data_IF_870394639199
#
_entry.id   IF_870394639199
#
_cell.length_a   1.000
_cell.length_b   1.000
_cell.length_c   1.000
_cell.angle_alpha   90.00
_cell.angle_beta   90.00
_cell.angle_gamma   90.00
#
_symmetry.space_group_name_H-M   'P 1'
#
loop_
_entity.id
_entity.type
_entity.pdbx_description
1 polymer ?
#
# COMPACT_ATOMS: atom_id res chain seq x y z
N UNK A 1 -56.66 -20.27 40.86
CA UNK A 1 -56.49 -19.58 41.60
C UNK A 1 -54.73 -19.85 42.34
N UNK A 2 -53.99 -18.81 41.90
CA UNK A 2 -52.59 -19.26 42.70
C UNK A 2 -51.91 -17.76 42.18
N UNK A 3 -51.74 -16.73 43.07
CA UNK A 3 -51.17 -15.39 43.13
C UNK A 3 -49.96 -15.60 43.58
N UNK A 4 -48.73 -15.11 42.50
CA UNK A 4 -47.74 -14.81 42.55
C UNK A 4 -47.32 -13.38 42.55
N UNK A 5 -46.53 -12.82 44.28
CA UNK A 5 -46.51 -11.56 44.25
C UNK A 5 -44.93 -10.73 43.47
N UNK A 6 -45.68 -9.53 43.53
CA UNK A 6 -44.73 -8.38 42.41
C UNK A 6 -43.56 -8.13 42.98
N UNK A 7 -42.30 -7.99 43.23
CA UNK A 7 -41.23 -7.76 43.48
C UNK A 7 -40.75 -6.71 42.65
N UNK A 8 -40.35 -5.06 43.27
CA UNK A 8 -40.16 -4.20 43.13
C UNK A 8 -38.74 -3.74 42.38
N UNK A 9 -38.36 -2.86 41.69
CA UNK A 9 -36.96 -3.04 41.59
C UNK A 9 -36.32 -2.01 42.49
N UNK A 10 -34.81 -2.16 42.33
CA UNK A 10 -33.82 -1.68 43.63
C UNK A 10 -33.34 -0.43 42.95
N UNK A 11 -33.29 0.83 43.80
CA UNK A 11 -32.74 2.32 42.86
C UNK A 11 -31.64 1.93 43.45
N UNK A 12 -30.65 1.98 42.91
CA UNK A 12 -29.22 2.15 42.79
C UNK A 12 -29.15 4.17 42.44
N UNK A 13 -28.55 4.56 43.35
CA UNK A 13 -27.85 6.22 43.69
C UNK A 13 -26.32 6.00 42.92
N UNK A 14 -26.13 6.99 41.69
CA UNK A 14 -24.71 7.42 41.97
C UNK A 14 -24.45 7.96 42.64
N UNK A 15 -23.18 7.56 43.55
CA UNK A 15 -22.58 8.15 44.33
C UNK A 15 -21.23 8.74 43.58
N UNK A 16 -21.40 10.07 43.15
CA UNK A 16 -20.00 11.29 42.81
C UNK A 16 -18.90 10.94 43.88
N UNK A 17 -17.81 10.16 43.40
CA UNK A 17 -16.52 10.77 44.19
C UNK A 17 -15.79 11.73 43.44
N UNK A 18 -15.89 12.72 43.70
CA UNK A 18 -15.21 13.88 43.90
C UNK A 18 -13.61 13.56 44.04
N UNK A 19 -12.46 13.75 43.04
CA UNK A 19 -10.96 13.40 43.36
C UNK A 19 -10.79 14.65 43.31
N UNK A 20 -10.20 15.00 44.64
CA UNK A 20 -9.18 16.77 44.45
C UNK A 20 -7.79 15.68 43.96
N UNK A 21 -7.22 16.18 42.98
CA UNK A 21 -6.07 16.16 42.81
C UNK A 21 -5.32 17.75 42.58
N UNK A 22 -4.48 17.44 43.77
CA UNK A 22 -3.29 17.75 44.90
C UNK A 22 -2.42 17.86 43.45
N UNK A 23 -2.03 18.97 43.17
CA UNK A 23 -0.80 19.54 42.33
C UNK A 23 0.40 19.57 43.19
N UNK A 24 1.67 18.49 43.20
CA UNK A 24 2.74 18.60 43.88
C UNK A 24 3.34 18.81 42.53
N UNK A 25 3.78 20.33 42.90
CA UNK A 25 4.47 21.58 41.82
C UNK A 25 6.57 20.56 42.11
N UNK A 26 6.59 20.26 41.30
CA UNK A 26 8.22 19.81 41.35
C UNK A 26 8.99 21.11 40.59
N UNK A 27 9.79 21.88 41.17
CA UNK A 27 10.45 22.48 40.76
C UNK A 27 12.12 21.82 40.18
N UNK A 28 11.97 22.17 38.77
CA UNK A 28 13.39 21.76 38.60
C UNK A 28 14.43 23.04 38.63
N UNK A 29 15.55 22.90 38.97
CA UNK A 29 16.67 23.71 39.28
C UNK A 29 17.47 23.79 38.21
N UNK A 30 17.66 24.49 38.00
CA UNK A 30 18.62 24.82 36.42
C UNK A 30 20.11 24.83 36.81
N UNK A 31 20.98 24.40 37.59
CA UNK A 31 22.51 24.68 37.35
C UNK A 31 22.87 25.98 36.89
N UNK A 32 23.26 26.88 37.47
CA UNK A 32 24.18 28.09 37.18
C UNK A 32 25.47 28.02 36.56
N UNK A 33 25.54 28.66 34.95
CA UNK A 33 26.44 28.40 34.35
C UNK A 33 27.94 29.62 35.19
N UNK A 34 28.66 29.48 36.14
CA UNK A 34 29.38 30.10 36.23
C UNK A 34 30.93 29.37 36.60
N UNK A 35 32.17 29.63 35.76
CA UNK A 35 33.60 29.51 36.50
C UNK A 35 34.47 28.67 35.79
N UNK A 36 34.80 28.59 34.15
CA UNK A 36 36.10 28.01 33.88
C UNK A 36 36.30 28.68 32.65
N UNK A 37 37.21 29.99 33.58
CA UNK A 37 38.27 30.95 32.95
C UNK A 37 39.12 30.69 33.73
N UNK A 38 40.03 29.95 33.89
CA UNK A 38 41.60 29.91 34.33
C UNK A 38 42.52 28.53 34.53
N UNK A 39 42.65 28.96 33.55
CA UNK A 39 44.17 27.92 33.18
C UNK A 39 44.80 27.85 32.04
N UNK A 40 45.09 29.17 30.82
CA UNK A 40 46.29 28.90 30.16
C UNK A 40 47.15 29.24 30.72
N UNK A 41 48.21 28.42 31.33
CA UNK A 41 49.54 28.79 31.67
C UNK A 41 50.37 27.72 30.10
N UNK A 42 51.03 29.02 29.41
CA UNK A 42 52.18 28.18 28.09
C UNK A 42 52.78 27.29 28.38
N UNK A 43 52.85 26.74 27.44
CA UNK A 43 54.12 25.58 27.20
C UNK A 43 54.68 26.04 25.83
N UNK A 44 55.61 25.66 25.24
CA UNK A 44 56.41 26.27 24.66
C UNK A 44 56.11 25.53 23.18
N UNK A 45 55.51 25.90 21.88
CA UNK A 45 56.01 25.55 20.84
C UNK A 45 56.99 24.74 20.06
N UNK A 46 56.85 23.33 19.87
CA UNK A 46 57.50 22.28 19.35
C UNK A 46 56.79 22.88 17.94
N UNK A 47 57.38 23.41 17.13
CA UNK A 47 57.43 23.31 15.38
C UNK A 47 57.39 21.89 14.90
N UNK A 48 56.42 20.80 14.74
CA UNK A 48 56.52 20.06 14.19
C UNK A 48 56.29 19.88 12.79
N UNK A 49 57.33 20.40 12.11
CA UNK A 49 57.50 19.96 10.07
C UNK A 49 56.99 18.77 10.41
N UNK A 50 55.01 18.72 9.94
CA UNK A 50 54.60 17.54 8.95
C UNK A 50 55.25 18.32 7.97
N UNK A 51 55.85 16.99 7.06
CA UNK A 51 56.21 16.80 5.46
C UNK A 51 55.18 16.34 5.62
N UNK A 52 54.65 17.83 3.85
CA UNK A 52 53.23 17.58 3.29
C UNK A 52 53.69 16.22 2.32
N UNK A 53 53.36 15.27 2.58
CA UNK A 53 53.09 14.29 1.18
C UNK A 53 52.25 14.51 0.07
N UNK A 54 52.57 14.47 -1.35
CA UNK A 54 51.49 15.06 -1.90
C UNK A 54 50.58 14.28 -2.23
N UNK A 55 49.36 14.56 -1.73
CA UNK A 55 48.04 14.02 -1.80
C UNK A 55 47.98 13.76 -3.53
N UNK A 56 47.84 12.36 -3.81
CA UNK A 56 47.75 11.77 -5.17
C UNK A 56 46.65 12.98 -5.80
N UNK A 57 46.47 13.42 -6.52
CA UNK A 57 45.18 14.20 -7.29
C UNK A 57 44.12 13.29 -7.74
N UNK A 58 42.78 12.96 -7.52
CA UNK A 58 42.02 12.22 -8.36
C UNK A 58 41.98 12.21 -9.47
N UNK A 59 42.75 11.03 -10.29
CA UNK A 59 42.63 10.65 -11.46
C UNK A 59 41.33 10.53 -12.50
N UNK A 60 41.36 11.91 -12.92
CA UNK A 60 40.04 12.21 -13.34
C UNK A 60 39.67 11.24 -14.60
N UNK A 61 40.58 10.15 -14.90
CA UNK A 61 40.58 9.00 -15.85
C UNK A 61 39.34 7.88 -15.15
N UNK A 62 39.20 7.93 -14.24
CA UNK A 62 38.39 7.01 -13.37
C UNK A 62 36.50 6.79 -13.52
N UNK A 63 36.29 8.01 -14.05
CA UNK A 63 34.84 8.46 -14.18
C UNK A 63 33.91 7.67 -14.92
N UNK A 64 34.70 6.92 -15.87
CA UNK A 64 34.37 6.87 -17.79
C UNK A 64 34.18 5.17 -16.97
N UNK A 65 34.10 4.31 -16.30
CA UNK A 65 33.80 3.16 -16.21
C UNK A 65 33.24 2.73 -14.86
N UNK A 66 32.01 3.67 -14.55
CA UNK A 66 31.35 3.56 -13.85
C UNK A 66 29.81 1.97 -14.14
N UNK A 67 29.85 1.12 -13.63
CA UNK A 67 28.96 0.20 -14.31
C UNK A 67 28.25 0.29 -13.79
N UNK A 68 26.93 0.66 -15.02
CA UNK A 68 25.52 1.00 -14.71
C UNK A 68 25.05 -0.04 -13.88
N UNK A 69 24.60 0.01 -12.70
CA UNK A 69 23.47 -0.96 -12.26
C UNK A 69 22.57 -1.18 -12.48
N UNK A 70 21.61 -1.92 -12.67
CA UNK A 70 19.98 -1.96 -12.81
C UNK A 70 19.35 -3.25 -11.89
N UNK A 71 18.31 -3.06 -11.72
CA UNK A 71 17.41 -4.09 -11.36
C UNK A 71 16.35 -4.55 -12.06
N UNK A 72 15.80 -6.01 -11.70
CA UNK A 72 14.59 -6.34 -12.36
C UNK A 72 13.53 -6.32 -11.59
N UNK A 73 12.97 -5.53 -11.99
CA UNK A 73 11.27 -5.09 -10.85
C UNK A 73 10.20 -5.58 -11.92
N UNK A 74 9.24 -5.77 -11.12
CA UNK A 74 7.98 -6.65 -11.96
C UNK A 74 7.65 -5.62 -12.25
N UNK A 75 6.43 -5.77 -13.83
CA UNK A 75 6.08 -5.04 -15.02
C UNK A 75 4.94 -3.95 -13.72
N UNK A 76 4.16 -4.95 -12.80
CA UNK A 76 2.74 -4.15 -11.87
C UNK A 76 3.31 -4.99 -10.95
N UNK A 77 3.17 -4.10 -9.77
CA UNK A 77 2.92 -4.88 -8.10
C UNK A 77 1.94 -4.07 -7.73
N UNK A 78 1.42 -4.57 -6.55
CA UNK A 78 0.55 -3.83 -5.95
C UNK A 78 0.49 -4.26 -4.33
N UNK A 79 0.05 -3.72 -3.62
CA UNK A 79 -0.58 -4.27 -1.98
C UNK A 79 -2.13 -4.43 -2.01
N UNK A 80 -2.68 -5.88 -1.26
CA UNK A 80 -3.91 -5.87 -1.25
C UNK A 80 -3.61 -5.54 0.39
N UNK A 81 -5.36 -4.35 0.54
CA UNK A 81 -5.32 -4.17 1.60
C UNK A 81 -6.89 -4.53 2.40
N UNK A 82 -7.22 -4.95 3.55
CA UNK A 82 -8.66 -4.84 4.05
C UNK A 82 -9.24 -3.62 3.77
N UNK A 83 -10.55 -3.63 3.13
CA UNK A 83 -11.64 -2.91 2.89
C UNK A 83 -12.43 -2.81 3.68
N UNK A 84 -12.46 -3.97 4.74
CA UNK A 84 -13.51 -3.88 5.97
C UNK A 84 -12.75 -4.58 6.99
N UNK A 85 -12.72 -4.00 8.19
CA UNK A 85 -12.64 -5.13 9.60
C UNK A 85 -13.59 -6.38 9.51
N UNK A 86 -12.93 -7.18 9.56
CA UNK A 86 -13.10 -8.62 9.90
C UNK A 86 -12.02 -9.67 9.77
N UNK A 87 -12.77 -10.74 10.25
CA UNK A 87 -11.65 -12.38 10.48
C UNK A 87 -11.54 -12.53 8.82
N UNK A 88 -10.11 -13.32 8.86
CA UNK A 88 -9.74 -13.50 7.49
C UNK A 88 -10.53 -15.29 7.71
N UNK A 89 -10.95 -15.85 6.84
CA UNK A 89 -12.15 -17.22 6.90
C UNK A 89 -11.01 -17.55 6.07
N UNK A 90 -10.31 -17.51 5.14
CA UNK A 90 -9.34 -18.30 4.53
C UNK A 90 -8.75 -17.13 2.97
N UNK A 91 -7.09 -17.86 3.36
CA UNK A 91 -6.29 -17.11 2.14
C UNK A 91 -5.76 -18.53 1.72
N UNK A 92 -6.10 -19.05 0.48
CA UNK A 92 -6.34 -19.53 -0.12
C UNK A 92 -4.76 -19.61 -1.27
N UNK A 93 -4.19 -18.50 -1.05
CA UNK A 93 -2.74 -18.53 -1.62
C UNK A 93 -1.59 -18.52 -0.70
N UNK A 94 -0.30 -18.51 -1.03
CA UNK A 94 0.90 -18.81 -0.16
C UNK A 94 1.69 -17.96 -0.73
N UNK A 95 2.88 -17.30 -0.06
CA UNK A 95 3.87 -16.90 -0.69
C UNK A 95 4.77 -17.63 -1.15
N UNK A 96 4.70 -16.78 -2.47
CA UNK A 96 6.01 -17.73 -3.65
C UNK A 96 4.71 -18.13 -4.64
N UNK A 97 3.16 -18.35 -4.28
CA UNK A 97 2.50 -19.45 -4.48
C UNK A 97 1.88 -18.16 -6.19
N UNK A 98 1.60 -19.16 -7.24
CA UNK A 98 1.09 -18.48 -8.29
C UNK A 98 -0.66 -17.99 -8.59
N UNK A 99 -1.32 -16.80 -8.90
CA UNK A 99 -2.28 -16.98 -9.22
C UNK A 99 -3.20 -16.33 -10.57
N UNK A 100 -4.21 -16.46 -10.63
CA UNK A 100 -5.12 -15.92 -11.72
C UNK A 100 -5.50 -14.54 -11.76
N UNK A 101 -5.84 -13.64 -12.79
CA UNK A 101 -6.91 -12.38 -12.31
C UNK A 101 -8.16 -13.41 -12.42
N UNK A 102 -8.76 -12.83 -11.37
CA UNK A 102 -10.55 -12.94 -10.64
C UNK A 102 -10.49 -13.86 -9.66
N UNK A 103 -9.26 -14.49 -9.70
CA UNK A 103 -9.29 -15.55 -8.47
C UNK A 103 -8.82 -15.17 -7.12
N UNK A 104 -9.94 -15.58 -5.95
CA UNK A 104 -9.93 -15.12 -4.77
C UNK A 104 -8.57 -15.05 -4.02
N UNK A 105 -8.83 -14.01 -3.82
CA UNK A 105 -6.90 -14.11 -2.77
C UNK A 105 -7.14 -14.07 -1.03
N UNK A 106 -8.05 -13.32 -1.15
CA UNK A 106 -8.29 -13.38 0.43
C UNK A 106 -10.42 -13.79 0.99
N UNK A 107 -10.73 -14.23 1.41
CA UNK A 107 -12.11 -14.54 1.99
C UNK A 107 -12.07 -14.00 3.86
N UNK A 108 -13.33 -12.85 3.77
CA UNK A 108 -13.37 -12.77 5.07
C UNK A 108 -14.44 -13.27 5.78
N UNK A 109 -14.87 -13.39 7.62
CA UNK A 109 -15.89 -14.05 7.74
C UNK A 109 -16.70 -12.76 7.53
N UNK A 110 -17.83 -12.94 6.86
CA UNK A 110 -19.28 -12.03 6.87
C UNK A 110 -20.03 -11.83 7.60
N UNK A 111 -20.29 -13.09 8.21
CA UNK A 111 -21.58 -13.43 8.87
C UNK A 111 -22.76 -12.00 9.09
N UNK A 112 -21.93 -11.05 9.76
CA UNK A 112 -22.26 -9.85 10.34
C UNK A 112 -23.14 -9.25 9.22
N UNK A 113 -22.48 -8.72 8.11
CA UNK A 113 -22.30 -8.23 6.90
C UNK A 113 -23.66 -8.80 5.99
N UNK A 114 -23.60 -10.14 6.02
CA UNK A 114 -24.31 -10.56 5.04
C UNK A 114 -25.82 -10.68 5.85
N UNK A 115 -26.16 -10.87 7.28
CA UNK A 115 -27.26 -10.49 7.84
C UNK A 115 -27.39 -8.90 7.69
N UNK A 116 -26.91 -7.96 7.48
CA UNK A 116 -27.30 -6.78 7.43
C UNK A 116 -27.81 -6.62 6.18
N UNK A 117 -27.26 -6.91 5.10
CA UNK A 117 -27.96 -6.97 3.75
C UNK A 117 -28.78 -8.42 3.53
N UNK A 118 -29.78 -8.69 3.98
CA UNK A 118 -30.56 -10.00 4.27
C UNK A 118 -31.86 -9.15 5.00
N UNK A 119 -31.52 -8.10 5.85
CA UNK A 119 -32.06 -6.98 7.21
C UNK A 119 -32.78 -6.53 6.00
N UNK A 120 -31.56 -5.18 5.15
CA UNK A 120 -31.78 -4.35 4.12
C UNK A 120 -33.23 -4.42 3.29
N UNK A 121 -32.97 -6.19 2.61
CA UNK A 121 -33.49 -6.74 1.56
C UNK A 121 -34.88 -7.06 2.16
N UNK A 122 -35.10 -7.36 3.47
CA UNK A 122 -36.37 -7.92 3.96
C UNK A 122 -36.86 -6.45 4.03
N UNK A 123 -36.31 -5.48 4.78
CA UNK A 123 -37.29 -4.20 4.86
C UNK A 123 -37.64 -3.65 3.53
N UNK A 124 -37.03 -3.55 2.41
CA UNK A 124 -37.18 -2.88 1.06
C UNK A 124 -38.23 -4.06 0.58
N UNK A 125 -38.12 -5.13 0.47
CA UNK A 125 -39.48 -6.17 -0.05
C UNK A 125 -40.85 -5.81 0.79
N UNK A 126 -40.84 -5.51 2.51
CA UNK A 126 -41.88 -4.55 3.36
C UNK A 126 -42.07 -3.54 2.79
N UNK A 127 -41.43 -2.64 2.05
CA UNK A 127 -41.80 -1.20 1.43
C UNK A 127 -42.64 -1.99 0.06
N UNK A 128 -42.37 -2.53 -0.75
CA UNK A 128 -42.32 -2.35 -1.77
C UNK A 128 -44.14 -3.41 -2.00
N UNK A 129 -44.19 -4.12 -0.98
CA UNK A 129 -45.38 -4.85 -0.92
C UNK A 129 -47.03 -3.46 -0.19
N UNK A 130 -45.98 -2.73 0.25
CA UNK A 130 -46.69 -1.46 1.27
C UNK A 130 -47.00 -0.29 -0.61
N UNK A 131 -45.96 0.07 -0.81
CA UNK A 131 -46.21 0.89 -1.74
C UNK A 131 -46.96 0.10 -2.99
N UNK A 132 -46.85 -1.33 -3.39
CA UNK A 132 -48.35 -1.99 -3.95
C UNK A 132 -49.63 -1.85 -3.60
N UNK A 133 -49.97 -2.14 -2.47
CA UNK A 133 -51.32 -1.86 -1.78
C UNK A 133 -51.52 -0.72 -2.00
N UNK A 134 -50.81 0.32 -1.78
CA UNK A 134 -51.13 1.86 -1.52
C UNK A 134 -51.65 2.37 -2.96
N UNK A 135 -50.89 1.81 -4.13
CA UNK A 135 -50.72 2.36 -5.51
C UNK A 135 -52.51 1.06 -6.03
N UNK A 136 -53.17 0.11 -5.20
CA UNK A 136 -53.97 -0.44 -5.63
C UNK A 136 -55.30 0.80 -4.81
N UNK A 137 -55.00 0.89 -3.68
CA UNK A 137 -55.85 2.03 -2.82
C UNK A 137 -56.62 3.33 -3.63
N UNK A 138 -55.16 3.73 -4.44
CA UNK A 138 -54.56 5.34 -5.16
C UNK A 138 -56.33 4.94 -6.22
N UNK A 139 -56.04 3.77 -6.56
CA UNK A 139 -56.75 3.79 -8.26
C UNK A 139 -58.08 3.22 -8.00
N UNK A 140 -58.86 2.90 -6.64
CA UNK A 140 -60.06 2.87 -5.91
C UNK A 140 -59.98 4.26 -5.11
N UNK A 141 -59.82 5.52 -5.14
CA UNK A 141 -59.56 6.76 -4.51
C UNK A 141 -59.74 6.44 -2.81
N UNK A 142 -59.42 5.33 -2.54
CA UNK A 142 -59.13 5.05 -1.25
C UNK A 142 -57.89 5.72 -0.32
N UNK A 143 -57.05 6.23 -0.69
CA UNK A 143 -55.36 6.62 -0.68
C UNK A 143 -55.32 8.01 -1.17
N UNK A 144 -54.48 8.69 -0.46
CA UNK A 144 -54.06 10.24 -0.84
C UNK A 144 -53.45 10.41 -1.36
N UNK A 145 -53.25 11.15 -2.42
CA UNK A 145 -51.50 11.54 -3.35
C UNK A 145 -50.56 11.33 -2.66
N UNK A 146 -50.67 12.02 -1.20
CA UNK A 146 -49.54 12.08 -0.41
C UNK A 146 -48.78 10.64 0.09
N UNK A 147 -49.74 9.69 0.35
CA UNK A 147 -49.18 8.43 0.68
C UNK A 147 -48.92 7.62 0.21
N UNK A 148 -49.15 7.71 -1.61
CA UNK A 148 -48.97 7.05 -2.58
C UNK A 148 -47.03 7.45 -2.34
N UNK A 149 -47.18 8.80 -2.69
CA UNK A 149 -45.66 8.99 -2.98
C UNK A 149 -44.37 8.81 -1.52
N UNK A 150 -45.05 9.23 -0.54
CA UNK A 150 -44.09 8.76 0.48
C UNK A 150 -44.14 7.27 0.52
N UNK A 151 -44.98 6.61 0.08
CA UNK A 151 -44.88 4.60 0.07
C UNK A 151 -43.82 4.52 -1.26
N UNK A 152 -43.60 4.86 -2.44
CA UNK A 152 -42.85 5.19 -3.26
C UNK A 152 -41.52 5.83 -2.71
N UNK A 153 -41.47 6.80 -2.35
CA UNK A 153 -40.17 7.46 -1.53
C UNK A 153 -39.24 6.36 -0.84
N UNK A 154 -40.25 5.51 0.35
CA UNK A 154 -40.05 4.58 1.56
C UNK A 154 -39.38 2.98 0.08
N UNK A 155 -40.01 2.85 -1.35
CA UNK A 155 -39.23 2.35 -1.65
C UNK A 155 -38.00 2.24 -2.11
N UNK A 156 -37.62 3.30 -2.36
CA UNK A 156 -36.66 4.44 -3.56
C UNK A 156 -35.33 4.16 -2.08
N UNK A 157 -35.61 4.74 -1.05
CA UNK A 157 -34.90 4.53 -0.11
C UNK A 157 -34.35 3.15 0.20
N UNK A 158 -35.34 2.05 0.37
CA UNK A 158 -34.87 0.62 0.74
C UNK A 158 -33.89 -0.09 -0.60
N UNK A 159 -34.39 0.45 -1.66
CA UNK A 159 -33.40 0.22 -3.17
C UNK A 159 -31.87 0.89 -2.77
N UNK A 160 -32.02 2.04 -2.31
CA UNK A 160 -30.56 2.94 -1.99
C UNK A 160 -29.87 2.12 -0.83
N UNK A 161 -30.67 1.57 0.81
CA UNK A 161 -30.16 0.90 1.60
C UNK A 161 -29.25 -0.57 1.08
N UNK A 162 -30.25 -0.76 0.51
CA UNK A 162 -29.68 -2.61 0.24
C UNK A 162 -28.83 -2.44 -1.10
N UNK A 163 -28.71 -1.41 -1.40
CA UNK A 163 -27.18 -1.16 -2.73
C UNK A 163 -26.00 -0.89 -1.51
N UNK A 164 -26.25 -0.27 -0.57
CA UNK A 164 -25.39 0.20 0.41
C UNK A 164 -24.56 -1.20 0.89
N UNK A 165 -25.49 -2.02 1.40
CA UNK A 165 -25.12 -3.04 2.04
C UNK A 165 -24.28 -4.35 1.34
N UNK A 166 -24.81 -3.81 0.10
CA UNK A 166 -24.32 -5.35 -1.30
C UNK A 166 -23.19 -4.80 -1.63
N UNK A 167 -22.71 -3.56 -1.56
CA UNK A 167 -21.18 -2.70 -1.91
C UNK A 167 -20.38 -3.42 -0.71
N UNK A 168 -21.11 -3.30 0.49
CA UNK A 168 -20.66 -3.79 1.77
C UNK A 168 -19.99 -5.46 1.72
N UNK A 169 -20.69 -6.16 1.14
CA UNK A 169 -20.82 -7.27 1.14
C UNK A 169 -20.24 -7.51 -0.11
N UNK A 170 -19.77 -7.06 -0.99
CA UNK A 170 -18.91 -7.30 -2.37
C UNK A 170 -17.17 -7.35 -1.62
N UNK A 171 -17.18 -6.49 -0.17
CA UNK A 171 -15.71 -6.06 -0.04
C UNK A 171 -15.19 -7.71 0.65
N UNK A 172 -16.10 -8.88 0.75
CA UNK A 172 -15.91 -9.98 1.98
C UNK A 172 -14.96 -11.22 1.08
N UNK A 173 -14.86 -10.57 -0.26
CA UNK A 173 -13.64 -11.10 -1.03
C UNK A 173 -12.95 -10.38 -1.94
N UNK A 174 -11.85 -10.19 -1.67
CA UNK A 174 -10.23 -9.67 -2.28
C UNK A 174 -10.07 -11.10 -3.85
N UNK A 175 -10.34 -10.27 -4.59
CA UNK A 175 -9.78 -10.83 -5.89
C UNK A 175 -8.59 -10.26 -6.67
N UNK A 176 -7.51 -11.18 -7.15
CA UNK A 176 -6.79 -10.92 -7.79
C UNK A 176 -7.12 -9.47 -9.01
N UNK A 177 -6.56 -8.27 -9.27
CA UNK A 177 -6.79 -7.46 -9.85
C UNK A 177 -6.14 -8.04 -11.70
N UNK A 178 -4.92 -9.29 -11.75
CA UNK A 178 -4.26 -9.14 -12.77
C UNK A 178 -3.57 -10.76 -12.30
N UNK A 179 -2.91 -11.52 -13.03
CA UNK A 179 -2.41 -12.82 -12.96
C UNK A 179 -0.83 -12.77 -12.32
N UNK A 180 -0.36 -13.15 -11.68
CA UNK A 180 1.17 -12.89 -10.99
C UNK A 180 1.36 -14.20 -9.60
N UNK A 181 2.31 -13.52 -8.85
CA UNK A 181 2.46 -14.31 -7.46
C UNK A 181 2.23 -13.36 -6.43
N UNK A 182 2.12 -13.95 -5.40
CA UNK A 182 2.37 -13.50 -4.31
C UNK A 182 3.89 -13.24 -3.67
N UNK A 183 4.11 -12.42 -3.28
CA UNK A 183 5.53 -11.54 -2.98
C UNK A 183 6.02 -11.77 -1.96
N UNK A 184 4.45 -11.27 -1.18
CA UNK A 184 4.73 -11.39 0.47
C UNK A 184 3.59 -11.78 1.34
N UNK A 185 3.50 -12.31 2.24
CA UNK A 185 2.12 -12.82 3.21
C UNK A 185 2.50 -11.77 4.42
N UNK A 186 1.62 -11.13 4.35
CA UNK A 186 1.07 -10.62 6.03
C UNK A 186 0.85 -10.38 6.97
N UNK A 187 -0.34 -11.35 6.91
CA UNK A 187 -1.58 -11.63 7.46
C UNK A 187 -1.75 -13.73 7.46
N UNK A 188 -2.30 -14.00 8.34
CA UNK A 188 -3.00 -15.68 8.68
C UNK A 188 -4.30 -15.40 8.60
N UNK A 189 -4.67 -16.70 8.00
CA UNK A 189 -5.90 -17.72 8.23
C UNK A 189 -6.33 -17.22 9.76
N UNK A 190 -7.75 -16.96 10.10
CA UNK A 190 -8.44 -16.76 11.65
C UNK A 190 -7.48 -15.32 12.04
N UNK A 191 -7.26 -14.71 11.18
CA UNK A 191 -6.55 -13.46 12.23
C UNK A 191 -7.61 -12.21 11.49
N UNK A 192 -7.91 -11.73 12.67
CA UNK A 192 -8.40 -10.19 12.59
C UNK A 192 -7.71 -8.76 11.47
N UNK A 193 -8.38 -8.60 10.50
CA UNK A 193 -7.92 -7.38 9.43
C UNK A 193 -8.71 -6.31 9.83
N UNK A 194 -7.76 -5.33 9.96
CA UNK A 194 -8.57 -3.57 10.35
C UNK A 194 -8.73 -3.33 8.80
N UNK A 195 -9.29 -2.14 8.61
CA UNK A 195 -9.60 -1.73 7.80
C UNK A 195 -8.14 -0.93 7.39
N UNK A 196 -7.48 -0.92 5.79
CA UNK A 196 -6.00 -0.40 5.60
C UNK A 196 -5.13 -1.05 5.61
N UNK A 197 -5.14 -2.23 6.62
CA UNK A 197 -4.16 -3.32 7.00
C UNK A 197 -3.71 -3.80 5.03
N UNK A 198 -2.55 -4.03 5.22
CA UNK A 198 -1.57 -4.78 4.42
C UNK A 198 -2.05 -6.31 4.82
N UNK A 199 -2.68 -6.63 3.83
CA UNK A 199 -2.78 -8.34 4.03
C UNK A 199 -1.55 -9.29 2.95
N UNK A 200 -1.81 -8.79 1.79
CA UNK A 200 -0.74 -9.48 0.64
C UNK A 200 0.37 -8.18 -0.17
N UNK A 201 1.22 -8.74 -0.61
CA UNK A 201 1.92 -8.00 -1.58
C UNK A 201 1.62 -8.81 -2.84
N UNK A 202 1.50 -8.73 -4.32
CA UNK A 202 0.95 -9.10 -4.98
C UNK A 202 1.99 -8.59 -6.47
N UNK A 203 2.59 -9.20 -7.12
CA UNK A 203 3.83 -9.15 -8.68
C UNK A 203 2.63 -9.49 -9.73
N UNK A 204 3.13 -8.85 -11.04
CA UNK A 204 3.18 -9.50 -12.17
C UNK A 204 4.58 -10.02 -12.56
N UNK A 205 4.49 -11.04 -12.29
CA UNK A 205 6.13 -11.93 -13.06
C UNK A 205 6.25 -12.47 -14.77
N UNK A 206 5.46 -11.99 -15.24
CA UNK A 206 4.72 -12.45 -16.94
C UNK A 206 5.90 -11.71 -17.61
N UNK A 207 6.22 -10.55 -16.79
CA UNK A 207 7.63 -9.75 -17.84
C UNK A 207 7.94 -8.78 -16.57
N UNK A 208 9.43 -8.59 -16.84
CA UNK A 208 10.42 -8.22 -15.97
C UNK A 208 11.15 -6.85 -16.45
N UNK A 209 10.64 -5.50 -16.14
CA UNK A 209 11.34 -4.11 -16.18
C UNK A 209 12.73 -4.01 -16.08
N UNK A 210 13.73 -3.43 -16.38
CA UNK A 210 15.20 -3.29 -15.93
C UNK A 210 15.11 -1.99 -15.95
N UNK A 211 15.31 -1.49 -14.18
CA UNK A 211 15.08 -0.14 -14.17
C UNK A 211 16.76 0.24 -13.48
N UNK A 212 16.92 1.44 -14.41
CA UNK A 212 18.64 1.78 -14.56
C UNK A 212 18.83 3.24 -14.35
N UNK A 213 19.81 3.98 -13.93
CA UNK A 213 20.07 5.40 -13.83
C UNK A 213 21.26 5.54 -15.17
N UNK A 214 20.96 6.41 -15.87
CA UNK A 214 22.32 6.93 -16.64
C UNK A 214 23.23 8.37 -16.59
N UNK A 215 23.60 8.75 -16.58
CA UNK A 215 24.19 10.35 -16.85
C UNK A 215 23.08 10.90 -17.45
N UNK A 216 23.08 12.06 -17.33
CA UNK A 216 21.68 13.14 -18.40
C UNK A 216 22.51 13.11 -19.88
N UNK A 217 23.71 13.57 -20.01
CA UNK A 217 24.30 13.96 -20.95
C UNK A 217 23.75 12.28 -21.89
N UNK A 218 23.52 10.89 -22.11
CA UNK A 218 23.84 9.92 -22.74
C UNK A 218 22.18 10.00 -23.02
N UNK A 219 21.23 11.31 -22.91
CA UNK A 219 20.22 11.30 -23.25
C UNK A 219 20.06 11.67 -25.39
N UNK A 220 21.56 12.65 -25.45
CA UNK A 220 22.08 12.49 -26.42
C UNK A 220 22.20 11.10 -27.51
N UNK A 221 22.08 10.29 -27.23
CA UNK A 221 22.10 8.78 -28.35
C UNK A 221 20.98 7.80 -27.87
N UNK A 222 20.99 7.87 -26.38
CA UNK A 222 19.85 6.73 -25.84
C UNK A 222 18.41 6.95 -26.29
N UNK A 223 18.10 6.12 -26.57
CA UNK A 223 16.28 6.16 -27.12
C UNK A 223 15.69 4.92 -27.26
N UNK A 224 14.59 5.11 -26.93
CA UNK A 224 13.38 3.89 -26.75
C UNK A 224 13.73 3.04 -27.93
N UNK A 225 14.22 1.70 -27.90
CA UNK A 225 14.32 1.00 -28.86
C UNK A 225 16.11 0.24 -28.99
N UNK A 226 16.59 1.18 -28.12
CA UNK A 226 18.05 0.64 -28.23
C UNK A 226 18.29 -0.61 -27.43
N UNK A 227 19.25 -1.20 -28.17
CA UNK A 227 19.64 -3.04 -27.52
C UNK A 227 20.54 -2.68 -26.46
N UNK A 228 20.84 -3.02 -25.92
CA UNK A 228 21.44 -3.73 -24.58
C UNK A 228 21.86 -5.19 -24.24
N UNK A 229 22.54 -5.28 -23.09
CA UNK A 229 22.63 -6.37 -22.32
C UNK A 229 22.82 -5.95 -20.82
N UNK A 230 22.27 -6.94 -20.25
CA UNK A 230 22.45 -6.71 -18.92
C UNK A 230 22.74 -8.35 -18.25
N UNK A 231 23.74 -8.26 -17.53
CA UNK A 231 24.60 -9.48 -17.04
C UNK A 231 24.29 -9.68 -15.43
N UNK A 232 23.49 -10.60 -15.65
CA UNK A 232 22.46 -10.45 -13.69
C UNK A 232 23.61 -11.25 -13.01
N UNK A 233 24.08 -10.68 -11.70
CA UNK A 233 24.63 -11.37 -10.90
C UNK A 233 24.35 -12.64 -10.06
N UNK A 234 22.73 -12.61 -9.78
CA UNK A 234 23.08 -13.94 -9.44
C UNK A 234 23.22 -15.09 -10.38
N UNK A 235 22.69 -15.30 -11.66
CA UNK A 235 23.09 -16.41 -12.68
C UNK A 235 24.21 -15.99 -13.20
N UNK A 236 25.24 -15.11 -13.18
CA UNK A 236 26.35 -15.02 -13.77
C UNK A 236 26.10 -15.24 -15.64
N UNK A 237 24.84 -14.73 -15.84
CA UNK A 237 24.73 -14.93 -17.55
C UNK A 237 24.54 -13.62 -18.11
N UNK A 238 24.59 -13.10 -19.33
CA UNK A 238 24.19 -12.13 -19.84
C UNK A 238 22.79 -12.07 -20.52
N UNK A 239 21.91 -10.98 -20.37
CA UNK A 239 20.67 -11.07 -21.14
C UNK A 239 20.13 -10.13 -22.30
N UNK A 240 19.87 -10.55 -23.18
CA UNK A 240 19.23 -9.50 -24.35
C UNK A 240 18.37 -8.68 -23.69
N UNK A 241 18.41 -7.45 -23.99
CA UNK A 241 17.31 -6.09 -23.27
C UNK A 241 16.73 -5.38 -24.47
N UNK A 242 15.81 -4.37 -24.27
CA UNK A 242 15.72 -2.93 -25.13
C UNK A 242 15.39 -2.02 -23.93
N UNK A 243 16.14 -0.83 -24.61
CA UNK A 243 14.82 0.56 -23.80
C UNK A 243 13.82 0.34 -24.00
N UNK A 244 12.80 0.59 -23.07
CA UNK A 244 11.38 1.00 -23.71
C UNK A 244 11.05 2.41 -23.29
N UNK A 245 11.66 2.95 -22.51
CA UNK A 245 10.92 4.19 -21.74
C UNK A 245 12.49 4.91 -21.24
N UNK A 246 12.13 6.37 -21.53
CA UNK A 246 13.27 6.62 -20.26
C UNK A 246 12.25 8.04 -19.51
N UNK A 247 13.04 8.05 -18.32
CA UNK A 247 11.74 9.05 -17.43
C UNK A 247 11.97 10.68 -17.86
N UNK A 248 10.84 11.08 -17.97
CA UNK A 248 10.13 12.58 -17.96
C UNK A 248 11.12 13.49 -17.35
N UNK A 249 11.73 13.07 -15.92
CA UNK A 249 12.70 13.91 -14.66
C UNK A 249 14.25 13.78 -15.26
N UNK A 250 15.27 14.81 -15.17
CA UNK A 250 16.61 14.98 -14.76
C UNK A 250 16.75 14.78 -14.13
N UNK A 251 17.45 13.96 -12.68
CA UNK A 251 17.64 14.96 -11.41
C UNK A 251 18.58 15.80 -11.48
N UNK A 252 18.72 17.08 -10.94
CA UNK A 252 19.03 18.56 -10.87
C UNK A 252 20.77 17.95 -10.36
N UNK A 253 20.26 17.02 -8.99
CA UNK A 253 21.54 17.20 -8.29
C UNK A 253 22.60 16.30 -8.69
N UNK A 254 22.24 15.10 -9.35
CA UNK A 254 22.83 14.11 -9.49
C UNK A 254 23.11 13.89 -11.20
N UNK A 255 22.31 15.00 -12.17
CA UNK A 255 22.74 15.13 -13.50
C UNK A 255 22.31 13.76 -14.46
N UNK A 256 21.27 12.91 -13.38
CA UNK A 256 20.90 11.95 -14.29
C UNK A 256 19.90 11.65 -13.91
N UNK A 257 19.27 10.72 -15.13
CA UNK A 257 18.08 10.23 -15.80
C UNK A 257 17.24 8.77 -15.52
N UNK A 258 16.59 8.00 -15.38
CA UNK A 258 15.69 6.94 -14.77
C UNK A 258 15.74 6.29 -16.50
N UNK A 259 16.18 5.10 -16.50
CA UNK A 259 16.01 4.20 -17.57
C UNK A 259 15.26 3.13 -16.92
N UNK A 260 14.28 2.55 -18.01
CA UNK A 260 13.30 1.33 -17.60
C UNK A 260 13.60 0.94 -19.50
N UNK A 261 14.03 -0.19 -19.02
CA UNK A 261 14.51 -1.37 -20.20
C UNK A 261 13.19 -2.71 -20.05
N UNK A 262 13.04 -3.11 -21.18
CA UNK A 262 12.86 -4.75 -20.87
C UNK A 262 14.27 -5.83 -21.03
N UNK A 263 13.83 -6.91 -20.99
CA UNK A 263 14.51 -8.00 -20.96
C UNK A 263 13.48 -9.07 -22.37
N UNK A 264 14.40 -9.37 -23.37
CA UNK A 264 13.91 -9.33 -24.40
C UNK A 264 14.24 -11.09 -24.44
N UNK A 265 12.63 -11.55 -24.34
CA UNK A 265 12.39 -13.19 -24.09
C UNK A 265 12.22 -13.34 -22.69
N UNK A 266 11.44 -14.71 -22.47
CA UNK A 266 11.06 -15.12 -21.70
C UNK A 266 12.67 -16.13 -20.73
N UNK A 267 12.67 -15.58 -19.59
CA UNK A 267 13.78 -16.53 -18.81
C UNK A 267 13.25 -17.00 -17.43
N UNK A 268 12.91 -18.03 -16.94
CA UNK A 268 12.31 -18.35 -15.72
C UNK A 268 13.32 -18.82 -14.20
N UNK A 269 14.92 -18.23 -14.51
CA UNK A 269 15.40 -18.19 -13.91
C UNK A 269 15.28 -16.92 -13.30
N UNK A 270 15.09 -16.01 -13.95
CA UNK A 270 14.85 -14.50 -13.26
C UNK A 270 13.57 -14.01 -12.90
N UNK A 271 14.26 -13.50 -11.72
CA UNK A 271 13.16 -12.75 -10.50
C UNK A 271 13.06 -11.46 -10.56
N UNK A 272 11.85 -11.17 -10.46
CA UNK A 272 11.77 -9.49 -9.70
C UNK A 272 13.08 -9.50 -8.66
N UNK A 273 13.71 -8.11 -8.07
CA UNK A 273 14.44 -8.28 -7.63
C UNK A 273 16.04 -8.29 -7.41
N UNK A 274 16.22 -9.55 -8.55
CA UNK A 274 17.82 -9.13 -8.93
C UNK A 274 18.27 -7.84 -9.20
N UNK A 275 19.83 -8.38 -9.15
CA UNK A 275 20.46 -6.83 -10.09
C UNK A 275 21.13 -7.13 -10.86
N UNK A 276 22.34 -6.39 -11.88
CA UNK A 276 23.00 -6.35 -12.66
C UNK A 276 23.57 -5.41 -13.43
N UNK A 277 24.77 -5.79 -14.13
CA UNK A 277 25.02 -5.00 -14.82
C UNK A 277 24.87 -4.57 -16.59
N UNK A 278 25.12 -3.14 -16.42
CA UNK A 278 24.29 -3.30 -18.21
C UNK A 278 25.71 -2.55 -19.16
N UNK A 279 25.24 -3.24 -20.28
CA UNK A 279 26.56 -3.40 -21.58
C UNK A 279 25.92 -2.99 -22.36
N UNK A 280 25.93 -1.64 -22.85
CA UNK A 280 25.79 -0.85 -24.29
C UNK A 280 27.18 -1.45 -25.40
N UNK A 281 26.67 -1.72 -26.72
CA UNK A 281 27.41 -2.10 -27.50
C UNK A 281 28.01 -0.26 -27.65
N UNK A 282 29.70 -0.92 -27.94
CA UNK A 282 30.43 0.32 -28.26
C UNK A 282 30.15 0.99 -29.25
N UNK A 283 29.34 0.32 -30.14
CA UNK A 283 29.09 1.74 -31.35
C UNK A 283 28.08 2.52 -30.83
N UNK A 284 26.96 2.33 -30.06
CA UNK A 284 26.09 3.40 -29.53
C UNK A 284 26.31 4.56 -28.45
N UNK A 285 27.96 4.37 -28.34
CA UNK A 285 28.33 5.11 -27.44
C UNK A 285 29.03 6.42 -27.67
N UNK A 286 29.33 6.64 -29.19
CA UNK A 286 29.83 7.81 -29.39
C UNK A 286 28.56 8.65 -30.50
N UNK A 287 28.41 9.39 -30.16
CA UNK A 287 28.09 10.78 -31.14
C UNK A 287 28.90 10.97 -32.01
#
# INVERSE_FOLDING_TARGET
MQTIPFRQPWHFLPTTAVMLVTAAGMTISLPSAASAAELLKAAPAAAVRVAANPTPAPSSGMLDKREIRAQLAPVRFTTIAAEIGAVIARLPVTEGGRFQRGQILVQFDCAVQNAQFNKARASLTGADKAWQANKRLAELNSVGRVELDNSEAEVAKGRADLAAQAAIVGKCAIAAPFSGRVAEQKVREQQFAQPGQTLLEIIDDSALELEFIVPSRWLAWIKPGNTFQIRIDETGKAYPAKVQRLGARVDPVSQSVKVVGMVDGKFNELMAGMSGAVMFPPEEQHP
#
